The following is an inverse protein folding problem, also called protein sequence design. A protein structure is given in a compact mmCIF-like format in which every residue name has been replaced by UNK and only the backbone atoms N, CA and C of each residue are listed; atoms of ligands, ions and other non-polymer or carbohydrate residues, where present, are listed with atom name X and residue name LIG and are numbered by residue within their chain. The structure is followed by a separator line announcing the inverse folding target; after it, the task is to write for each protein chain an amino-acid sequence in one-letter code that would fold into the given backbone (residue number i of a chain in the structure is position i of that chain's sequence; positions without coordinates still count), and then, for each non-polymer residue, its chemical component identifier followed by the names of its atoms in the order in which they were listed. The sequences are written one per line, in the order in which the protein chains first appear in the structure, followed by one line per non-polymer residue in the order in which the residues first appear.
data_IF_069394188203
#
_entry.id   IF_069394188203
#
_cell.length_a   1.000
_cell.length_b   1.000
_cell.length_c   1.000
_cell.angle_alpha   90.00
_cell.angle_beta   90.00
_cell.angle_gamma   90.00
#
_symmetry.space_group_name_H-M   'P 1'
#
loop_
_entity.id
_entity.type
_entity.pdbx_description
1 polymer ?
#
# COMPACT_ATOMS: atom_id res chain seq x y z
N UNK A 1 -62.53 24.07 -10.13
CA UNK A 1 -62.16 23.60 -9.34
C UNK A 1 -60.93 22.63 -10.09
N UNK A 2 -59.88 23.71 -10.35
CA UNK A 2 -58.65 22.81 -10.39
C UNK A 2 -57.62 22.45 -10.04
N UNK A 3 -57.70 20.73 -9.75
CA UNK A 3 -56.88 20.35 -9.32
C UNK A 3 -55.26 20.01 -9.58
N UNK A 4 -54.17 20.97 -9.22
CA UNK A 4 -52.71 20.94 -9.52
C UNK A 4 -52.45 19.84 -8.22
N UNK A 5 -51.84 18.93 -9.50
CA UNK A 5 -51.02 17.56 -9.22
C UNK A 5 -49.23 18.25 -9.21
N UNK A 6 -48.69 17.81 -7.93
CA UNK A 6 -47.09 18.37 -7.93
C UNK A 6 -46.70 16.95 -8.20
N UNK A 7 -46.19 16.93 -8.98
CA UNK A 7 -45.06 15.83 -9.54
C UNK A 7 -43.67 16.29 -8.47
N UNK A 8 -43.61 15.33 -7.56
CA UNK A 8 -42.19 15.72 -6.75
C UNK A 8 -41.28 14.45 -7.33
N UNK A 9 -40.30 15.09 -8.27
CA UNK A 9 -39.12 14.91 -8.54
C UNK A 9 -38.07 14.04 -7.48
N UNK A 10 -38.10 12.78 -7.56
CA UNK A 10 -36.89 12.23 -6.60
C UNK A 10 -35.71 12.05 -7.44
N UNK A 11 -34.65 12.83 -7.16
CA UNK A 11 -33.17 13.08 -7.51
C UNK A 11 -32.26 11.69 -7.10
N UNK A 12 -32.28 10.47 -7.75
CA UNK A 12 -31.63 9.77 -7.53
C UNK A 12 -29.85 9.64 -7.36
N UNK A 13 -29.23 11.08 -6.62
CA UNK A 13 -28.11 10.98 -6.35
C UNK A 13 -27.63 9.48 -6.19
N UNK A 14 -26.49 9.29 -7.89
CA UNK A 14 -25.61 8.27 -7.88
C UNK A 14 -24.27 8.76 -7.06
N UNK A 15 -24.51 8.83 -5.88
CA UNK A 15 -22.94 8.93 -5.63
C UNK A 15 -22.34 7.39 -5.70
N UNK A 16 -21.13 8.24 -6.75
CA UNK A 16 -20.58 7.21 -7.31
C UNK A 16 -19.15 7.18 -6.19
N UNK A 17 -19.59 5.71 -5.72
CA UNK A 17 -17.74 5.54 -4.40
C UNK A 17 -16.53 5.23 -5.78
N UNK A 18 -15.98 6.96 -4.69
CA UNK A 18 -14.61 6.90 -5.10
C UNK A 18 -14.29 5.90 -3.76
N UNK A 19 -13.28 4.82 -4.42
CA UNK A 19 -12.95 4.18 -4.05
C UNK A 19 -11.93 4.50 -2.43
N UNK A 20 -12.67 5.16 -1.30
CA UNK A 20 -10.93 5.28 -0.59
C UNK A 20 -10.51 4.49 -0.03
N UNK A 21 -9.11 4.27 0.20
CA UNK A 21 -8.23 3.67 0.85
C UNK A 21 -9.08 3.36 2.65
N UNK A 22 -8.39 2.45 3.05
CA UNK A 22 -9.28 2.02 4.14
C UNK A 22 -8.65 2.84 5.59
N UNK A 23 -9.39 3.32 6.21
CA UNK A 23 -9.18 4.55 7.52
C UNK A 23 -8.30 4.00 8.43
N UNK A 24 -7.84 5.43 8.75
CA UNK A 24 -7.04 4.73 10.21
C UNK A 24 -7.82 4.33 11.49
N UNK A 25 -6.95 3.46 11.62
CA UNK A 25 -7.93 2.88 13.18
C UNK A 25 -8.38 1.27 12.47
N UNK A 26 -8.56 0.91 11.36
CA UNK A 26 -8.99 -0.28 11.12
C UNK A 26 -8.00 -1.43 10.82
N UNK A 27 -8.87 -2.44 11.08
CA UNK A 27 -7.75 -3.33 11.02
C UNK A 27 -7.56 -3.68 9.87
N UNK A 28 -5.89 -4.12 9.67
CA UNK A 28 -5.47 -4.13 8.10
C UNK A 28 -5.57 -5.64 7.60
N UNK A 29 -6.60 -5.90 6.80
CA UNK A 29 -6.85 -7.59 5.69
C UNK A 29 -5.41 -8.11 6.02
N UNK A 30 -5.51 -9.45 6.75
CA UNK A 30 -4.34 -10.19 6.37
C UNK A 30 -3.69 -10.86 5.12
N UNK A 31 -2.93 -11.41 4.77
CA UNK A 31 -2.26 -11.65 3.56
C UNK A 31 -0.83 -12.68 3.54
N UNK A 32 -0.87 -13.76 2.34
CA UNK A 32 0.26 -14.09 2.53
C UNK A 32 0.12 -14.46 0.86
N UNK A 33 1.72 -13.55 0.46
CA UNK A 33 1.99 -13.94 -1.16
C UNK A 33 3.18 -14.37 -1.12
N UNK A 34 3.64 -14.10 -2.64
CA UNK A 34 4.79 -14.87 -3.01
C UNK A 34 5.47 -13.34 -3.06
N UNK A 35 7.10 -13.33 -2.19
CA UNK A 35 7.51 -12.04 -2.40
C UNK A 35 9.04 -12.46 -2.75
N UNK A 36 9.77 -10.92 -3.67
CA UNK A 36 11.35 -10.92 -3.80
C UNK A 36 11.98 -10.13 -3.03
N UNK A 37 13.19 -10.77 -2.84
CA UNK A 37 13.74 -9.72 -2.25
C UNK A 37 15.33 -10.22 -2.89
N UNK A 38 15.97 -9.40 -3.12
CA UNK A 38 17.64 -9.52 -3.97
C UNK A 38 17.30 -10.63 -4.65
N UNK A 39 16.50 -10.68 -5.71
CA UNK A 39 16.91 -11.59 -6.82
C UNK A 39 16.16 -12.82 -5.77
N UNK A 40 15.75 -13.42 -4.74
CA UNK A 40 15.31 -14.65 -4.42
C UNK A 40 13.87 -14.12 -4.02
N UNK A 41 12.93 -15.66 -4.43
CA UNK A 41 11.64 -15.62 -4.15
C UNK A 41 11.44 -15.79 -2.95
N UNK A 42 10.34 -15.60 -1.96
CA UNK A 42 9.80 -16.51 -0.62
C UNK A 42 8.83 -16.20 -0.83
N UNK A 43 7.85 -17.10 0.39
CA UNK A 43 6.89 -16.46 1.11
C UNK A 43 6.47 -15.78 1.86
N UNK A 44 5.97 -14.44 1.76
CA UNK A 44 5.78 -13.17 3.11
C UNK A 44 4.25 -13.93 3.47
N UNK A 45 4.24 -13.48 4.94
CA UNK A 45 3.37 -13.21 5.45
C UNK A 45 2.96 -12.16 6.85
N UNK A 46 2.32 -11.26 6.08
CA UNK A 46 2.06 -10.09 7.14
C UNK A 46 2.00 -10.47 8.62
N UNK A 47 1.15 -11.19 8.64
CA UNK A 47 0.83 -11.24 10.14
C UNK A 47 2.66 -11.97 11.30
N UNK A 48 3.24 -12.42 10.37
CA UNK A 48 4.67 -12.87 10.58
C UNK A 48 5.51 -11.20 10.71
N UNK A 49 5.18 -10.36 9.39
CA UNK A 49 6.43 -9.34 9.59
C UNK A 49 5.77 -8.06 10.91
N UNK A 50 4.62 -8.28 11.02
CA UNK A 50 4.03 -7.57 12.20
C UNK A 50 4.67 -7.98 13.90
N UNK A 51 5.05 -9.33 13.72
CA UNK A 51 5.57 -9.61 15.12
C UNK A 51 6.89 -8.97 15.19
N UNK A 52 7.59 -8.81 14.26
CA UNK A 52 8.70 -7.52 14.34
C UNK A 52 9.10 -6.60 14.31
N UNK A 53 8.01 -5.63 14.89
CA UNK A 53 7.37 -4.19 14.39
C UNK A 53 6.61 -3.59 13.35
N UNK A 54 5.97 -2.49 13.38
CA UNK A 54 5.54 -1.84 12.17
C UNK A 54 5.73 -2.13 10.77
N UNK A 55 5.14 -2.65 9.97
CA UNK A 55 4.88 -2.75 8.66
C UNK A 55 4.44 -1.67 7.63
N UNK A 56 5.48 -1.03 6.73
CA UNK A 56 5.07 0.24 5.78
C UNK A 56 4.87 -0.83 4.72
N UNK A 57 3.52 -0.80 3.88
CA UNK A 57 2.79 -1.66 3.03
C UNK A 57 2.35 -0.94 1.97
N UNK A 58 3.40 -1.02 0.78
CA UNK A 58 2.87 0.42 -0.14
C UNK A 58 2.82 -0.43 -1.91
N UNK A 59 1.21 -0.17 -2.03
CA UNK A 59 1.03 -0.82 -3.39
C UNK A 59 1.39 0.31 -4.67
N UNK A 60 1.47 -0.44 -5.80
CA UNK A 60 2.12 0.39 -6.96
C UNK A 60 1.27 -0.08 -8.16
N UNK A 61 1.44 0.73 -9.09
CA UNK A 61 0.59 -0.19 -10.57
C UNK A 61 1.14 -1.17 -11.41
N UNK A 62 2.73 -1.35 -11.42
CA UNK A 62 3.53 -1.51 -12.22
C UNK A 62 5.22 -2.04 -12.34
N UNK A 63 5.50 -3.09 -11.36
CA UNK A 63 7.41 -2.55 -12.20
C UNK A 63 7.83 -2.61 -13.17
N UNK A 64 8.81 -1.46 -13.14
CA UNK A 64 9.60 -0.95 -14.10
C UNK A 64 8.61 0.32 -14.75
N UNK A 65 7.67 0.72 -14.56
CA UNK A 65 7.59 1.92 -15.01
C UNK A 65 7.92 3.23 -14.32
N UNK A 66 8.23 4.43 -14.96
CA UNK A 66 8.67 5.68 -14.82
C UNK A 66 8.78 5.65 -13.06
N UNK A 67 7.42 6.20 -12.45
CA UNK A 67 6.93 6.66 -11.15
C UNK A 67 7.34 5.33 -10.29
N UNK A 68 6.75 4.00 -10.51
CA UNK A 68 7.03 3.12 -9.68
C UNK A 68 8.33 2.70 -9.36
N UNK A 69 9.51 3.17 -10.58
CA UNK A 69 10.84 3.16 -10.44
C UNK A 69 11.52 4.04 -9.46
N UNK A 70 10.94 5.29 -9.49
CA UNK A 70 11.49 6.59 -8.74
C UNK A 70 10.72 5.86 -7.12
N UNK A 71 9.44 5.59 -6.96
CA UNK A 71 8.94 5.36 -5.76
C UNK A 71 9.99 4.23 -5.06
N UNK A 72 10.69 2.84 -5.85
CA UNK A 72 11.43 1.84 -5.35
C UNK A 72 12.64 2.47 -4.89
N UNK A 73 13.35 3.35 -5.42
CA UNK A 73 14.35 3.85 -5.05
C UNK A 73 14.37 4.86 -3.82
N UNK A 74 13.45 5.64 -3.51
CA UNK A 74 13.29 6.29 -2.47
C UNK A 74 13.13 5.32 -0.79
N UNK A 75 12.40 4.25 -1.09
CA UNK A 75 11.72 3.64 -0.48
C UNK A 75 13.50 3.26 0.05
N UNK A 76 14.46 2.39 -1.24
CA UNK A 76 15.59 1.81 -1.27
C UNK A 76 16.59 2.71 -0.47
N UNK A 77 16.81 3.78 -0.45
CA UNK A 77 17.30 5.04 0.42
C UNK A 77 16.95 5.06 1.86
N UNK A 78 15.84 5.01 1.46
CA UNK A 78 14.87 5.42 3.50
C UNK A 78 15.24 4.34 4.03
N UNK A 79 15.39 2.82 3.11
CA UNK A 79 15.89 1.79 4.60
C UNK A 79 16.30 1.91 6.06
N UNK A 80 17.93 2.38 5.76
CA UNK A 80 18.47 3.07 7.07
C UNK A 80 17.58 3.42 8.60
N UNK A 81 16.69 4.27 7.89
CA UNK A 81 15.82 4.96 8.88
C UNK A 81 14.48 3.44 8.99
N UNK A 82 14.35 3.36 8.24
CA UNK A 82 13.37 2.62 8.45
C UNK A 82 13.76 0.96 9.45
N UNK A 83 14.75 0.33 8.76
CA UNK A 83 15.28 -0.51 9.45
C UNK A 83 15.72 0.52 11.50
N UNK A 84 16.14 1.46 11.14
CA UNK A 84 16.47 1.85 12.60
C UNK A 84 15.19 2.33 13.69
N UNK A 85 14.51 2.29 12.98
CA UNK A 85 12.72 2.59 13.45
C UNK A 85 12.18 1.29 14.00
N UNK A 86 12.97 0.45 13.28
CA UNK A 86 12.06 -1.45 13.40
C UNK A 86 11.18 -1.60 12.54
N UNK A 87 11.21 -0.94 11.40
CA UNK A 87 9.86 -0.86 10.76
C UNK A 87 10.44 -1.87 9.38
N UNK A 88 9.50 -2.53 8.90
CA UNK A 88 9.81 -3.48 7.69
C UNK A 88 8.81 -2.61 6.02
N UNK A 89 9.88 -2.38 5.42
CA UNK A 89 8.95 -1.80 4.50
C UNK A 89 8.68 -2.92 2.98
N UNK A 90 7.83 -3.72 2.29
CA UNK A 90 6.86 -4.41 1.46
C UNK A 90 6.06 -3.94 0.82
N UNK A 91 6.76 -3.81 -0.55
CA UNK A 91 5.82 -3.34 -1.88
C UNK A 91 5.19 -4.18 -2.11
N UNK A 92 4.14 -4.11 -3.28
CA UNK A 92 2.63 -5.45 -3.45
C UNK A 92 2.32 -4.13 -5.23
N UNK A 93 2.50 -5.41 -6.16
CA UNK A 93 1.90 -4.95 -6.92
C UNK A 93 1.22 -6.20 -7.94
N UNK A 94 0.16 -5.51 -8.80
CA UNK A 94 -0.36 -6.52 -10.14
C UNK A 94 0.01 -6.38 -10.83
N UNK A 95 0.73 -5.69 -11.49
CA UNK A 95 1.68 -5.09 -12.62
C UNK A 95 2.92 -5.43 -13.26
N UNK A 96 2.99 -5.96 -14.24
CA UNK A 96 4.47 -6.44 -14.69
C UNK A 96 5.01 -7.72 -13.70
N UNK A 97 4.58 -8.46 -13.22
CA UNK A 97 4.63 -9.39 -11.71
C UNK A 97 5.75 -10.27 -11.99
N UNK A 98 5.47 -10.66 -13.73
CA UNK A 98 6.65 -11.78 -14.10
C UNK A 98 7.82 -11.32 -14.21
N UNK A 99 8.66 -10.22 -13.97
CA UNK A 99 9.48 -9.53 -13.60
C UNK A 99 10.33 -8.75 -12.48
N UNK A 100 9.31 -9.45 -10.94
CA UNK A 100 9.42 -8.58 -9.69
C UNK A 100 10.67 -9.25 -9.41
N UNK A 101 11.10 -10.56 -9.38
CA UNK A 101 12.71 -10.46 -9.09
C UNK A 101 13.30 -9.97 -9.62
N UNK A 102 13.51 -9.79 -10.69
CA UNK A 102 14.66 -8.57 -11.20
C UNK A 102 14.21 -7.29 -10.82
N UNK A 103 13.13 -6.74 -10.77
CA UNK A 103 12.88 -5.10 -9.99
C UNK A 103 13.39 -5.13 -8.29
N UNK A 104 13.33 -6.63 -7.55
CA UNK A 104 13.62 -6.48 -6.53
C UNK A 104 15.15 -6.08 -5.85
N UNK A 105 16.18 -6.48 -7.27
CA UNK A 105 17.62 -6.74 -7.32
C UNK A 105 17.30 -5.08 -8.43
N UNK A 106 17.07 -4.32 -9.19
CA UNK A 106 17.37 -3.55 -9.40
C UNK A 106 16.95 -2.31 -9.01
N UNK A 107 15.68 -2.25 -9.16
CA UNK A 107 14.72 -1.01 -8.43
C UNK A 107 14.75 -0.89 -7.19
N UNK A 108 13.92 -2.31 -6.41
CA UNK A 108 14.85 -1.97 -4.67
C UNK A 108 16.11 -1.95 -4.31
N UNK A 109 16.99 -2.14 -5.07
CA UNK A 109 18.28 -2.18 -4.57
C UNK A 109 18.41 -3.22 -3.69
N UNK A 110 17.68 -4.52 -3.70
CA UNK A 110 18.02 -5.03 -3.07
C UNK A 110 17.97 -5.31 -1.52
N UNK A 111 17.56 -3.91 -1.17
CA UNK A 111 17.22 -3.45 -0.17
C UNK A 111 15.95 -3.89 0.98
N UNK A 112 14.80 -4.10 0.35
CA UNK A 112 13.34 -4.68 0.81
C UNK A 112 12.33 -5.13 -0.37
N UNK A 113 11.73 -6.13 0.18
CA UNK A 113 11.18 -7.12 -0.68
C UNK A 113 9.60 -6.39 -1.00
N UNK A 114 9.74 -7.06 -2.67
CA UNK A 114 8.52 -6.61 -3.23
C UNK A 114 7.63 -7.76 -3.44
N UNK A 115 6.70 -7.98 -3.57
CA UNK A 115 5.22 -9.05 -3.60
C UNK A 115 4.34 -8.96 -4.51
N UNK A 116 4.30 -10.21 -5.25
CA UNK A 116 3.37 -10.53 -6.78
C UNK A 116 1.82 -10.88 -6.15
N UNK A 117 0.70 -9.73 -6.77
CA UNK A 117 -0.44 -9.80 -6.37
C UNK A 117 -1.46 -10.59 -7.41
N UNK A 118 -1.55 -11.07 -8.16
CA UNK A 118 -1.99 -11.67 -9.37
C UNK A 118 -3.28 -11.35 -9.15
N UNK A 119 -3.89 -10.54 -10.12
CA UNK A 119 -5.28 -10.10 -10.24
C UNK A 119 -5.61 -8.97 -9.46
N UNK A 120 -5.07 -8.09 -8.63
CA UNK A 120 -5.25 -7.19 -7.74
C UNK A 120 -5.69 -7.42 -6.39
N UNK A 121 -5.74 -9.24 -6.10
CA UNK A 121 -6.40 -9.65 -5.30
C UNK A 121 -6.48 -8.89 -3.54
N UNK A 122 -5.05 -8.39 -3.34
CA UNK A 122 -4.88 -7.99 -2.01
C UNK A 122 -5.26 -6.59 -1.90
N UNK A 123 -4.97 -6.27 -2.90
CA UNK A 123 -5.08 -4.40 -3.22
C UNK A 123 -6.42 -4.37 -3.12
N UNK A 124 -7.26 -4.59 -3.38
CA UNK A 124 -9.10 -4.89 -3.23
C UNK A 124 -9.40 -5.07 -2.16
N UNK A 125 -8.92 -5.81 -1.15
CA UNK A 125 -9.03 -6.49 0.16
C UNK A 125 -8.70 -4.89 0.65
N UNK A 126 -7.51 -4.14 0.56
CA UNK A 126 -6.84 -2.66 1.18
C UNK A 126 -7.34 -1.48 0.14
N UNK A 127 -8.40 -2.10 -0.45
CA UNK A 127 -8.94 -0.56 -1.38
C UNK A 127 -8.26 0.00 -2.26
N UNK A 128 -7.08 -0.45 -2.51
CA UNK A 128 -5.74 0.07 -3.66
C UNK A 128 -5.76 -0.25 -4.51
N UNK A 129 -6.98 -0.14 -5.45
CA UNK A 129 -7.26 -0.57 -7.03
C UNK A 129 -6.73 0.58 -7.63
N UNK A 130 -6.31 0.60 -8.69
CA UNK A 130 -6.76 1.90 -10.02
C UNK A 130 -7.94 1.72 -10.20
N UNK A 131 -8.68 2.40 -10.25
CA UNK A 131 -10.21 2.70 -11.08
C UNK A 131 -9.92 2.82 -12.56
N UNK A 132 -9.50 3.29 -13.18
CA UNK A 132 -9.27 2.96 -14.49
C UNK A 132 -8.63 2.24 -15.11
N UNK A 133 -7.67 1.30 -14.63
CA UNK A 133 -7.48 -0.05 -14.98
C UNK A 133 -7.60 -1.35 -14.16
N UNK A 134 -8.86 -2.11 -14.25
CA UNK A 134 -9.17 -3.18 -13.41
C UNK A 134 -8.04 -4.21 -13.49
N UNK A 135 -7.57 -4.54 -12.13
CA UNK A 135 -6.64 -5.78 -12.04
C UNK A 135 -5.17 -5.00 -11.89
N UNK A 136 -5.52 -3.73 -11.69
CA UNK A 136 -3.85 -3.34 -11.47
C UNK A 136 -4.32 -2.46 -10.04
N UNK A 137 -2.69 -2.51 -8.77
CA UNK A 137 -2.96 -1.42 -7.65
C UNK A 137 -2.68 -0.21 -8.31
N UNK A 138 -3.23 0.55 -7.44
CA UNK A 138 -3.21 2.28 -7.72
C UNK A 138 -1.78 2.28 -6.70
N UNK A 139 -1.28 3.46 -6.16
CA UNK A 139 -0.06 4.07 -5.36
C UNK A 139 -1.23 4.62 -4.35
N UNK A 140 -1.49 3.63 -3.33
CA UNK A 140 -1.41 3.87 -1.99
C UNK A 140 -0.25 3.10 -1.13
N UNK A 141 -0.21 3.88 0.18
CA UNK A 141 0.65 3.44 1.41
C UNK A 141 -0.09 3.04 2.42
N UNK A 142 0.44 2.09 3.12
CA UNK A 142 0.14 2.12 4.31
C UNK A 142 1.24 2.10 5.45
N UNK A 143 0.54 2.43 6.78
CA UNK A 143 1.48 1.97 8.15
C UNK A 143 0.96 0.84 8.73
N UNK A 144 1.10 -0.41 9.35
CA UNK A 144 0.47 -0.96 10.12
C UNK A 144 1.50 -1.40 10.91
N UNK A 145 0.75 -1.26 12.09
CA UNK A 145 1.12 -1.23 13.81
C UNK A 145 0.99 -2.97 14.20
N UNK A 146 2.24 -3.15 15.28
CA UNK A 146 1.98 -4.93 15.33
C UNK A 146 0.80 -5.33 15.92
N UNK A 147 0.14 -4.75 16.52
CA UNK A 147 -1.44 -4.92 16.55
C UNK A 147 -2.21 -5.32 15.54
N UNK A 148 -1.68 -4.85 14.52
CA UNK A 148 -2.77 -4.96 12.95
C UNK A 148 -3.41 -3.70 12.60
N UNK A 149 -3.38 -2.67 13.61
CA UNK A 149 -4.84 -1.41 13.36
C UNK A 149 -3.27 -0.45 11.91
N UNK A 150 -4.32 -0.08 11.21
CA UNK A 150 -3.49 0.98 10.65
C UNK A 150 -3.45 2.14 10.97
N UNK A 151 -2.28 2.68 10.83
CA UNK A 151 -1.61 3.86 11.65
C UNK A 151 -1.57 5.33 10.77
N UNK A 152 -1.46 4.97 9.17
CA UNK A 152 -1.45 5.92 7.88
C UNK A 152 -2.20 5.06 6.81
N UNK A 153 -3.02 5.70 6.12
CA UNK A 153 -3.68 5.79 5.00
C UNK A 153 -3.49 6.90 3.64
N UNK A 154 -2.12 6.93 2.79
CA UNK A 154 -2.27 7.78 1.74
C UNK A 154 -1.95 6.86 0.94
N UNK A 155 -3.03 7.65 -0.29
CA UNK A 155 -3.20 7.97 -1.79
C UNK A 155 -2.93 8.95 -2.56
N UNK A 156 -1.77 8.85 -3.46
CA UNK A 156 -1.49 9.75 -4.17
C UNK A 156 -0.64 9.44 -5.73
N UNK A 157 -0.99 9.04 -6.92
CA UNK A 157 -0.66 8.83 -7.97
C UNK A 157 0.82 9.27 -8.08
N UNK A 158 1.18 10.24 -7.37
CA UNK A 158 2.64 11.06 -7.55
C UNK A 158 3.35 9.78 -6.66
N UNK A 159 4.40 9.26 -6.90
CA UNK A 159 5.58 8.69 -5.62
C UNK A 159 6.02 9.54 -4.31
N UNK A 160 5.98 10.88 -4.37
CA UNK A 160 7.32 11.98 -4.32
C UNK A 160 6.97 12.14 -2.73
N UNK A 161 5.46 12.13 -1.94
CA UNK A 161 5.44 11.90 -0.69
C UNK A 161 4.86 10.88 0.26
N UNK A 162 4.85 9.41 -0.29
CA UNK A 162 4.94 8.21 0.30
C UNK A 162 5.88 7.94 0.99
N UNK A 163 7.17 8.51 0.86
CA UNK A 163 8.28 8.10 1.93
C UNK A 163 8.50 8.91 3.02
N UNK A 164 7.69 9.73 3.15
CA UNK A 164 8.09 11.19 3.96
C UNK A 164 7.02 10.92 4.99
N UNK A 165 5.63 10.76 4.44
CA UNK A 165 4.47 10.86 5.03
C UNK A 165 4.89 9.11 5.91
N UNK A 166 5.15 7.94 5.29
CA UNK A 166 5.31 6.56 5.98
C UNK A 166 6.12 6.88 7.21
N UNK A 167 7.46 7.54 7.23
CA UNK A 167 8.42 7.52 8.22
C UNK A 167 7.70 8.49 9.01
N UNK A 168 7.38 9.63 8.77
CA UNK A 168 6.33 9.92 9.67
C UNK A 168 5.53 9.22 10.70
N UNK A 169 4.71 8.58 10.17
CA UNK A 169 3.64 7.99 10.83
C UNK A 169 4.56 6.63 11.66
N UNK A 170 5.29 6.16 11.32
CA UNK A 170 6.20 4.96 12.10
C UNK A 170 7.11 5.64 12.96
N UNK A 171 7.97 6.76 12.63
CA UNK A 171 8.27 7.70 13.89
C UNK A 171 7.13 8.05 14.80
N UNK A 172 5.92 8.70 15.07
CA UNK A 172 5.49 9.07 15.80
C UNK A 172 4.66 7.46 16.57
N UNK A 173 4.59 6.48 15.63
CA UNK A 173 4.64 5.31 17.01
C UNK A 173 5.74 4.83 17.96
N UNK A 174 6.78 4.78 16.97
CA UNK A 174 7.90 4.68 17.81
C UNK A 174 8.36 5.23 18.82
N UNK A 175 8.03 6.81 19.12
CA UNK A 175 8.17 7.66 20.53
C UNK A 175 7.27 7.41 21.15
N UNK A 176 5.86 6.60 20.76
CA UNK A 176 4.49 6.20 21.58
C UNK A 176 5.27 5.10 22.03
N UNK A 177 6.44 4.20 21.89
CA UNK A 177 6.68 2.83 21.88
C UNK A 177 8.30 2.60 21.94
N UNK A 178 9.06 2.87 22.76
CA UNK A 178 10.04 3.01 22.93
C UNK A 178 10.49 1.42 22.76
N UNK A 179 11.62 1.00 22.32
CA UNK A 179 12.44 0.03 22.11
C UNK A 179 12.66 -0.64 23.41
N UNK A 180 12.69 -1.78 24.37
CA UNK A 180 12.59 -2.22 25.49
C UNK A 180 14.56 -2.59 25.12
#
# INVERSE_FOLDING_TARGET
MKRLIAAAALSLALAGGAHAALNVGDKAPDFSAQASMAGKAFPFKLKEALKKGPVVLYFFPAAFTSGCTIEAHDFAEAQPQYQALGATVMGVTAGNIDRLTEFSVSECRSKFPVAADPGAKIAAEYKATLAMRPGWSDRTSYVIAPDGKILLAFSDLKPDDHVAKTLEAVKAWRDKHPAS
#
